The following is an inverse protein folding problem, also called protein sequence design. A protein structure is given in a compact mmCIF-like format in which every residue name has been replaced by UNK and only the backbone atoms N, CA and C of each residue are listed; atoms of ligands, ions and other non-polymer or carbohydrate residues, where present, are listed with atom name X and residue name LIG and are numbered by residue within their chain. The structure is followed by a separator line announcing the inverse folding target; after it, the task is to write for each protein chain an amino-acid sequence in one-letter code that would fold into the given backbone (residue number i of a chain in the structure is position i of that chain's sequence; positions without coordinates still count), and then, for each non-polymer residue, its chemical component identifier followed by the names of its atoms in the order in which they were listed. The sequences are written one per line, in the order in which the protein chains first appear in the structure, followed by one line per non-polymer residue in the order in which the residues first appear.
data_IF_017406537075
#
_entry.id   IF_017406537075
#
_cell.length_a   1.000
_cell.length_b   1.000
_cell.length_c   1.000
_cell.angle_alpha   90.00
_cell.angle_beta   90.00
_cell.angle_gamma   90.00
#
_symmetry.space_group_name_H-M   'P 1'
#
loop_
_entity.id
_entity.type
_entity.pdbx_description
1 polymer ?
#
# COMPACT_ATOMS: atom_id res chain seq x y z
N UNK A 1 0.08 -43.63 -34.28
CA UNK A 1 -0.21 -42.37 -33.76
C UNK A 1 -0.88 -42.98 -32.61
N UNK A 2 0.07 -41.87 -31.77
CA UNK A 2 0.24 -41.83 -30.09
C UNK A 2 -0.86 -40.39 -29.89
N UNK A 3 -1.94 -40.82 -29.16
CA UNK A 3 -3.00 -39.24 -28.46
C UNK A 3 -1.93 -39.36 -27.28
N UNK A 4 -1.48 -37.58 -27.73
CA UNK A 4 -1.15 -37.19 -26.44
C UNK A 4 -2.28 -36.92 -25.32
N UNK A 5 -2.43 -37.32 -24.47
CA UNK A 5 -3.67 -36.95 -23.24
C UNK A 5 -2.69 -35.44 -22.99
N UNK A 6 -3.75 -34.85 -22.86
CA UNK A 6 -3.78 -32.93 -22.21
C UNK A 6 -4.40 -33.38 -20.68
N UNK A 7 -3.34 -33.33 -19.79
CA UNK A 7 -3.68 -33.39 -18.60
C UNK A 7 -5.00 -32.52 -18.16
N UNK A 8 -5.22 -32.88 -16.98
CA UNK A 8 -6.43 -31.96 -16.71
C UNK A 8 -6.26 -30.58 -15.90
N UNK A 9 -6.45 -29.52 -16.68
CA UNK A 9 -6.61 -28.29 -15.85
C UNK A 9 -7.52 -28.91 -14.68
N UNK A 10 -6.50 -28.50 -13.64
CA UNK A 10 -7.36 -28.31 -12.14
C UNK A 10 -7.58 -27.02 -11.95
N UNK A 11 -9.24 -26.98 -11.73
CA UNK A 11 -9.51 -25.38 -11.19
C UNK A 11 -8.69 -25.07 -10.15
N UNK A 12 -8.23 -24.27 -10.00
CA UNK A 12 -7.69 -23.28 -8.71
C UNK A 12 -9.17 -22.98 -8.36
N UNK A 13 -9.61 -24.04 -7.78
CA UNK A 13 -11.37 -23.63 -6.70
C UNK A 13 -10.58 -22.16 -5.75
N UNK A 14 -11.86 -21.21 -5.90
CA UNK A 14 -11.42 -20.26 -4.89
C UNK A 14 -12.04 -20.93 -3.71
N UNK A 15 -10.15 -20.35 -3.01
CA UNK A 15 -10.19 -21.12 -1.22
C UNK A 15 -10.82 -20.45 -1.33
N UNK A 16 -11.99 -20.96 -0.44
CA UNK A 16 -12.98 -20.36 0.57
C UNK A 16 -12.45 -19.44 1.95
N UNK A 17 -11.73 -18.52 1.85
CA UNK A 17 -11.00 -18.24 2.39
C UNK A 17 -12.00 -17.71 4.17
N UNK A 18 -12.35 -17.74 3.73
CA UNK A 18 -13.85 -17.69 5.24
C UNK A 18 -13.66 -18.57 6.23
N UNK A 19 -13.11 -20.03 5.62
CA UNK A 19 -13.07 -21.21 6.58
C UNK A 19 -11.74 -20.55 7.75
N UNK A 20 -10.61 -19.82 7.74
CA UNK A 20 -9.92 -19.40 8.83
C UNK A 20 -10.50 -18.08 9.54
N UNK A 21 -11.53 -17.60 9.80
CA UNK A 21 -11.55 -16.86 10.64
C UNK A 21 -11.33 -15.36 10.55
N UNK A 22 -10.90 -15.15 9.57
CA UNK A 22 -10.41 -13.96 9.35
C UNK A 22 -11.16 -12.52 8.77
N UNK A 23 -11.42 -11.72 9.55
CA UNK A 23 -12.64 -10.91 8.71
C UNK A 23 -11.64 -10.34 8.08
N UNK A 24 -11.89 -10.26 6.15
CA UNK A 24 -11.18 -9.92 5.16
C UNK A 24 -11.46 -8.35 4.65
N UNK A 25 -12.77 -7.49 6.12
CA UNK A 25 -13.05 -6.35 5.59
C UNK A 25 -11.60 -5.23 5.85
N UNK A 26 -11.68 -4.75 4.56
CA UNK A 26 -10.73 -3.86 4.53
C UNK A 26 -11.43 -2.20 5.86
N UNK A 27 -12.48 -2.53 6.09
CA UNK A 27 -13.37 -1.58 7.05
C UNK A 27 -12.41 -1.56 8.32
N UNK A 28 -11.91 -2.19 8.83
CA UNK A 28 -11.02 -2.01 9.43
C UNK A 28 -9.93 -1.25 9.86
N UNK A 29 -9.28 -1.11 8.51
CA UNK A 29 -8.38 -0.42 8.63
C UNK A 29 -9.05 1.39 8.30
N UNK A 30 -9.68 2.18 8.47
CA UNK A 30 -10.26 3.32 8.59
C UNK A 30 -9.71 3.87 9.55
N UNK A 31 -8.66 5.02 9.16
CA UNK A 31 -8.14 5.65 10.49
C UNK A 31 -9.50 6.34 11.64
N UNK A 32 -9.11 6.41 12.51
CA UNK A 32 -10.31 7.10 13.28
C UNK A 32 -10.00 8.55 13.05
N UNK A 33 -8.90 9.15 12.49
CA UNK A 33 -8.42 10.49 11.65
C UNK A 33 -7.54 10.62 10.86
N UNK A 34 -7.40 11.40 10.09
CA UNK A 34 -6.60 12.11 9.18
C UNK A 34 -6.33 13.49 9.17
N UNK A 35 -5.08 13.84 9.52
CA UNK A 35 -4.69 15.13 10.00
C UNK A 35 -4.11 15.70 8.62
N UNK A 36 -4.75 16.45 7.58
CA UNK A 36 -4.23 16.93 6.55
C UNK A 36 -3.21 18.42 7.10
N UNK A 37 -2.14 18.17 6.63
CA UNK A 37 -0.92 19.27 7.40
C UNK A 37 -0.06 18.74 8.60
N UNK A 38 -0.77 18.02 8.86
CA UNK A 38 0.68 17.72 10.33
C UNK A 38 1.64 17.14 9.57
N UNK A 39 2.69 17.59 9.71
CA UNK A 39 4.13 17.46 9.29
C UNK A 39 4.98 15.82 9.59
N UNK A 40 4.23 15.42 10.81
CA UNK A 40 4.60 13.50 10.81
C UNK A 40 3.62 12.88 10.53
N UNK A 41 2.55 13.67 10.07
CA UNK A 41 1.45 12.05 9.89
C UNK A 41 1.48 11.78 8.51
N UNK A 42 2.07 10.60 8.40
CA UNK A 42 1.99 9.91 7.24
C UNK A 42 0.80 9.74 6.22
N UNK A 43 -0.58 10.12 6.39
CA UNK A 43 -1.01 10.31 5.15
C UNK A 43 -0.98 11.90 4.76
N UNK A 44 -1.09 12.72 5.92
CA UNK A 44 -0.01 13.85 4.94
C UNK A 44 0.71 13.82 4.35
N UNK A 45 1.75 13.67 4.61
CA UNK A 45 2.77 13.32 3.48
C UNK A 45 2.40 12.64 2.46
N UNK A 46 1.96 11.80 2.34
CA UNK A 46 1.46 10.82 0.95
C UNK A 46 0.66 12.15 0.56
N UNK A 47 -0.49 12.65 0.52
CA UNK A 47 -1.48 13.45 0.00
C UNK A 47 -0.88 14.72 -0.37
N UNK A 48 0.28 15.25 0.37
CA UNK A 48 1.00 15.81 0.04
C UNK A 48 2.11 15.70 -1.52
N UNK A 49 2.45 14.80 -1.31
CA UNK A 49 3.92 14.14 -2.51
C UNK A 49 2.39 13.90 -3.83
N UNK A 50 1.29 12.79 -3.56
CA UNK A 50 0.43 13.23 -4.80
C UNK A 50 -0.09 14.37 -5.03
N UNK A 51 -0.41 15.59 -4.73
CA UNK A 51 -0.49 16.63 -5.15
C UNK A 51 -1.62 17.03 -5.21
N UNK A 52 -1.89 18.05 -6.02
CA UNK A 52 -3.12 18.74 -6.61
C UNK A 52 -3.82 18.60 -8.04
N UNK A 53 -4.79 18.16 -8.12
CA UNK A 53 -5.84 18.14 -9.94
C UNK A 53 -4.28 17.51 -10.47
N UNK A 54 -4.49 15.91 -9.59
CA UNK A 54 -4.18 14.68 -10.60
C UNK A 54 -5.01 14.15 -11.10
N UNK A 55 -5.10 13.24 -12.28
CA UNK A 55 -5.39 11.76 -11.97
C UNK A 55 -4.99 10.86 -11.23
N UNK A 56 -5.57 10.23 -10.28
CA UNK A 56 -4.74 9.13 -9.50
C UNK A 56 -5.36 8.04 -9.60
N UNK A 57 -4.58 6.92 -9.65
CA UNK A 57 -5.45 5.81 -9.11
C UNK A 57 -4.54 5.68 -7.47
N UNK A 58 -5.82 4.88 -6.74
CA UNK A 58 -5.57 4.85 -5.79
C UNK A 58 -5.70 3.35 -5.42
N UNK A 59 -4.65 2.32 -5.29
CA UNK A 59 -4.61 0.95 -5.43
C UNK A 59 -4.85 0.88 -3.56
N UNK A 60 -6.17 -0.02 -3.28
CA UNK A 60 -6.46 -0.55 -1.61
C UNK A 60 -7.28 1.22 -1.40
N UNK A 61 -8.04 1.61 -1.65
CA UNK A 61 -9.06 2.87 -1.80
C UNK A 61 -9.85 2.29 -0.38
N UNK A 62 -9.90 1.36 0.15
CA UNK A 62 -10.66 0.91 1.08
C UNK A 62 -12.09 1.75 1.03
N UNK A 63 -12.62 2.13 1.98
CA UNK A 63 -13.95 3.57 2.33
C UNK A 63 -13.39 4.86 1.56
N UNK A 64 -12.47 4.92 0.98
CA UNK A 64 -12.12 6.11 0.48
C UNK A 64 -11.62 7.01 1.14
N UNK A 65 -11.01 7.22 2.41
CA UNK A 65 -10.95 7.85 3.79
C UNK A 65 -9.40 8.80 3.13
N UNK A 66 -8.91 8.35 1.91
CA UNK A 66 -7.88 8.87 1.37
C UNK A 66 -8.67 9.78 0.00
N UNK A 67 -9.35 8.93 -0.38
CA UNK A 67 -10.01 9.74 -1.73
C UNK A 67 -10.30 10.91 -1.40
N UNK A 68 -11.25 10.93 -0.24
CA UNK A 68 -12.09 12.29 0.13
C UNK A 68 -10.91 13.48 0.06
N UNK A 69 -9.70 13.09 0.22
CA UNK A 69 -8.42 14.54 0.44
C UNK A 69 -8.27 14.61 -0.79
N UNK A 70 -7.99 13.66 -1.82
CA UNK A 70 -7.30 13.57 -2.77
C UNK A 70 -8.39 14.45 -3.90
N UNK A 71 -9.70 14.27 -3.12
CA UNK A 71 -11.09 15.07 -4.41
C UNK A 71 -11.41 16.53 -4.12
N UNK A 72 -10.79 16.85 -2.54
CA UNK A 72 -10.68 18.45 -2.15
C UNK A 72 -9.91 18.81 -2.50
N UNK A 73 -8.55 18.20 -2.97
CA UNK A 73 -7.62 18.88 -3.56
C UNK A 73 -7.47 18.73 -5.64
N UNK A 74 -8.77 18.82 -5.87
CA UNK A 74 -9.20 18.58 -7.43
C UNK A 74 -8.59 17.43 -8.10
N UNK A 75 -8.14 16.20 -7.25
CA UNK A 75 -8.05 14.86 -7.84
C UNK A 75 -9.08 14.32 -8.85
N UNK A 76 -8.54 14.13 -9.79
CA UNK A 76 -9.93 12.85 -10.28
C UNK A 76 -8.79 11.34 -9.77
N UNK A 77 -10.04 10.77 -8.86
CA UNK A 77 -9.18 9.79 -8.14
C UNK A 77 -10.05 8.17 -8.82
N UNK A 78 -9.16 7.51 -9.52
CA UNK A 78 -9.98 5.91 -9.41
C UNK A 78 -9.58 4.75 -8.60
N UNK A 79 -10.54 4.37 -7.71
CA UNK A 79 -10.02 3.62 -6.77
C UNK A 79 -10.37 1.90 -7.29
N UNK A 80 -9.22 1.61 -6.48
CA UNK A 80 -8.83 -0.34 -6.36
C UNK A 80 -9.44 -0.71 -5.25
N UNK A 81 -10.32 -1.83 -5.29
CA UNK A 81 -10.25 -2.29 -3.79
C UNK A 81 -11.09 -3.45 -3.95
N UNK A 82 -10.64 -4.73 -2.96
CA UNK A 82 -11.00 -6.33 -3.07
C UNK A 82 -12.48 -5.89 -2.23
N UNK A 83 -12.78 -5.53 -1.18
CA UNK A 83 -13.84 -5.74 -0.45
C UNK A 83 -14.74 -4.50 -1.11
N UNK A 84 -15.97 -5.58 -1.97
CA UNK A 84 -16.87 -5.04 -2.32
C UNK A 84 -17.91 -3.97 -1.22
N UNK A 85 -17.71 -4.23 -0.05
CA UNK A 85 -18.67 -2.99 0.92
C UNK A 85 -17.95 -1.53 1.03
N UNK A 86 -16.39 -1.78 1.50
CA UNK A 86 -15.76 -0.91 1.52
C UNK A 86 -15.64 0.13 -0.35
N UNK A 87 -15.71 -0.66 -1.40
CA UNK A 87 -15.47 0.14 -2.19
C UNK A 87 -16.91 0.78 -2.56
N UNK A 88 -17.91 0.01 -2.26
CA UNK A 88 -19.24 0.92 -2.30
C UNK A 88 -19.48 2.25 -1.55
N UNK A 89 -18.81 2.47 -0.30
CA UNK A 89 -18.79 3.41 0.36
C UNK A 89 -17.63 4.34 -0.13
N UNK A 90 -16.20 4.01 -0.90
CA UNK A 90 -15.04 4.75 -1.68
C UNK A 90 -15.81 5.66 -2.64
N UNK A 91 -17.37 5.02 -3.38
CA UNK A 91 -17.69 5.45 -4.62
C UNK A 91 -18.19 6.89 -4.26
N UNK A 92 -18.73 7.37 -3.25
CA UNK A 92 -18.98 8.65 -2.88
C UNK A 92 -17.55 9.83 -2.63
N UNK A 93 -16.39 9.13 -3.36
CA UNK A 93 -15.19 10.31 -3.37
C UNK A 93 -14.55 9.87 -4.33
N UNK A 94 -14.33 8.46 -5.22
CA UNK A 94 -13.81 8.19 -6.62
C UNK A 94 -14.55 8.86 -7.58
N UNK A 95 -13.74 9.14 -8.95
CA UNK A 95 -15.02 8.83 -9.85
C UNK A 95 -15.23 7.90 -10.45
N UNK A 96 -14.78 6.56 -10.20
CA UNK A 96 -14.83 5.22 -10.25
C UNK A 96 -14.16 4.40 -9.40
N UNK A 97 -15.02 3.54 -8.71
CA UNK A 97 -14.11 2.08 -8.17
C UNK A 97 -14.07 0.60 -8.79
N UNK A 98 -13.21 0.36 -8.73
CA UNK A 98 -13.00 -1.10 -9.47
C UNK A 98 -12.86 -1.84 -8.23
N UNK A 99 -13.48 -3.33 -8.27
CA UNK A 99 -13.84 -3.80 -7.30
C UNK A 99 -13.02 -5.24 -7.79
N UNK A 100 -11.16 -5.21 -7.48
CA UNK A 100 -10.36 -6.27 -7.86
C UNK A 100 -9.72 -6.85 -7.34
N UNK A 101 -9.40 -8.28 -7.19
CA UNK A 101 -8.01 -8.52 -6.48
C UNK A 101 -7.09 -8.38 -7.15
N UNK A 102 -5.81 -8.21 -6.90
CA UNK A 102 -4.79 -7.86 -7.66
C UNK A 102 -3.96 -8.89 -7.59
N UNK A 103 -3.92 -9.74 -6.82
CA UNK A 103 -3.09 -11.13 -6.90
C UNK A 103 -3.89 -12.28 -8.18
N UNK A 104 -5.12 -11.89 -8.42
CA UNK A 104 -5.33 -12.30 -9.97
C UNK A 104 -4.74 -11.54 -11.48
N UNK A 105 -4.12 -12.03 -12.02
CA UNK A 105 -3.63 -11.58 -13.13
C UNK A 105 -4.76 -10.87 -14.50
N UNK A 106 -4.17 -9.99 -15.00
CA UNK A 106 -4.69 -8.80 -15.91
C UNK A 106 -5.89 -8.43 -15.67
N UNK A 107 -5.64 -7.59 -14.27
CA UNK A 107 -6.67 -6.43 -13.71
C UNK A 107 -6.29 -4.70 -14.73
N UNK A 108 -4.59 -4.89 -14.71
CA UNK A 108 -4.14 -3.83 -15.60
C UNK A 108 -4.69 -3.87 -17.01
N UNK A 109 -5.44 -4.82 -17.46
CA UNK A 109 -6.04 -4.49 -18.93
C UNK A 109 -7.42 -3.76 -18.81
N UNK A 110 -7.79 -3.75 -17.49
CA UNK A 110 -9.14 -2.74 -17.95
C UNK A 110 -9.06 -1.09 -17.79
N UNK A 111 -7.49 -0.40 -17.64
CA UNK A 111 -7.69 0.30 -17.48
C UNK A 111 -6.74 1.05 -18.80
N UNK A 112 -6.84 2.26 -19.12
CA UNK A 112 -6.24 2.84 -20.68
C UNK A 112 -4.42 3.10 -19.90
N UNK A 113 -3.73 2.77 -20.81
CA UNK A 113 -2.11 2.93 -21.12
C UNK A 113 -2.26 4.66 -20.61
N UNK A 114 -1.11 5.13 -19.36
CA UNK A 114 -0.81 6.54 -19.37
C UNK A 114 -1.84 7.29 -18.92
N UNK A 115 -3.22 6.75 -18.03
CA UNK A 115 -3.84 6.74 -17.42
C UNK A 115 -3.64 8.09 -16.40
N UNK A 116 -3.15 7.95 -15.63
CA UNK A 116 -2.86 8.39 -14.48
C UNK A 116 -1.44 8.91 -14.28
N UNK A 117 -1.45 10.27 -13.55
CA UNK A 117 -0.17 11.28 -13.16
C UNK A 117 0.53 10.77 -11.89
N UNK A 118 -0.16 9.64 -10.97
CA UNK A 118 0.15 9.26 -9.74
C UNK A 118 -0.82 7.93 -9.18
N UNK A 119 -0.06 6.79 -9.37
CA UNK A 119 -0.42 5.95 -8.22
C UNK A 119 0.15 5.57 -6.62
N UNK A 120 -1.10 5.70 -5.90
CA UNK A 120 -0.97 5.74 -4.58
C UNK A 120 -1.26 4.27 -4.30
N UNK A 121 -0.29 3.76 -3.04
CA UNK A 121 0.05 2.47 -2.41
C UNK A 121 0.36 2.20 -1.00
N UNK A 122 -1.18 2.70 -0.73
CA UNK A 122 -1.13 2.77 1.03
C UNK A 122 -1.28 1.91 1.61
N UNK A 123 -0.14 1.19 2.08
CA UNK A 123 -0.07 -0.15 3.06
C UNK A 123 -1.07 -0.95 2.18
N UNK A 124 -0.02 -1.42 0.78
CA UNK A 124 -1.18 -2.57 0.06
C UNK A 124 -0.04 -3.56 -0.37
N UNK A 125 1.34 -3.03 -0.43
CA UNK A 125 2.13 -4.42 -0.95
C UNK A 125 2.38 -5.49 -0.17
N UNK A 126 2.35 -5.13 0.92
CA UNK A 126 2.65 -6.26 2.11
C UNK A 126 1.40 -7.29 2.13
N UNK A 127 0.52 -6.76 1.77
CA UNK A 127 -0.79 -7.87 1.42
C UNK A 127 -0.50 -8.82 0.34
N UNK A 128 0.36 -8.26 -0.68
CA UNK A 128 0.18 -9.18 -2.18
C UNK A 128 1.36 -10.32 -2.50
N UNK A 129 0.86 -11.19 -3.12
CA UNK A 129 1.23 -12.75 -3.48
C UNK A 129 2.38 -12.34 -3.93
N UNK A 130 2.32 -11.23 -4.84
CA UNK A 130 4.16 -11.22 -5.99
C UNK A 130 3.91 -9.20 -5.99
N UNK A 131 4.01 -8.58 -5.42
CA UNK A 131 4.16 -7.23 -5.46
C UNK A 131 5.04 -6.81 -6.93
N UNK A 132 5.98 -7.86 -6.81
CA UNK A 132 6.73 -7.38 -8.07
C UNK A 132 5.97 -7.31 -9.14
N UNK A 133 5.16 -8.28 -9.51
CA UNK A 133 4.36 -8.29 -10.70
C UNK A 133 3.55 -6.85 -10.57
N UNK A 134 2.71 -7.01 -9.33
CA UNK A 134 1.79 -5.55 -9.40
C UNK A 134 2.52 -4.39 -9.91
N UNK A 135 3.92 -3.65 -9.26
CA UNK A 135 3.97 -2.31 -9.60
C UNK A 135 4.73 -2.76 -11.14
N UNK A 136 5.45 -4.08 -11.49
CA UNK A 136 5.18 -3.25 -12.71
C UNK A 136 3.98 -3.52 -14.11
N UNK A 137 3.00 -4.12 -13.97
CA UNK A 137 1.86 -3.54 -14.31
C UNK A 137 1.39 -2.40 -14.50
N UNK A 138 1.51 -1.82 -12.73
CA UNK A 138 1.29 -0.44 -12.77
C UNK A 138 1.81 0.45 -13.79
N UNK A 139 3.09 0.07 -13.85
CA UNK A 139 4.47 0.63 -14.97
C UNK A 139 3.09 1.20 -16.35
N UNK A 140 2.24 0.38 -16.88
CA UNK A 140 1.98 0.23 -18.12
C UNK A 140 0.80 1.22 -18.33
N UNK A 141 -0.14 2.00 -16.75
CA UNK A 141 -1.06 2.97 -16.87
C UNK A 141 -0.93 4.26 -16.34
N UNK A 142 0.64 4.15 -16.23
CA UNK A 142 1.48 5.63 -15.48
C UNK A 142 2.00 6.39 -16.17
N UNK A 143 1.41 7.70 -16.70
CA UNK A 143 1.87 8.48 -17.61
C UNK A 143 3.41 9.02 -17.66
N UNK A 144 4.20 9.06 -18.88
CA UNK A 144 5.25 9.46 -19.08
C UNK A 144 5.73 10.90 -17.67
N UNK A 145 6.69 10.57 -17.16
CA UNK A 145 6.85 11.17 -15.92
C UNK A 145 6.27 11.12 -14.38
N UNK A 146 5.04 9.98 -14.55
CA UNK A 146 4.21 9.98 -13.18
C UNK A 146 4.81 9.42 -12.58
N UNK A 147 4.66 9.42 -11.26
CA UNK A 147 5.10 8.73 -10.14
C UNK A 147 4.14 7.50 -9.24
N UNK A 148 4.33 6.92 -8.40
CA UNK A 148 4.19 6.05 -7.29
C UNK A 148 4.24 6.66 -5.95
N UNK A 149 3.82 6.68 -5.23
CA UNK A 149 3.08 7.15 -3.64
C UNK A 149 3.51 5.87 -2.96
N UNK A 150 4.25 5.53 -1.84
CA UNK A 150 4.39 3.90 -1.49
C UNK A 150 4.44 4.43 -0.01
N UNK A 151 3.21 3.62 1.02
CA UNK A 151 3.95 3.24 2.19
C UNK A 151 4.05 1.69 2.17
N UNK A 152 4.61 1.52 3.45
CA UNK A 152 5.04 -0.22 4.16
C UNK A 152 5.57 0.22 5.23
N UNK A 153 4.84 -0.63 5.74
CA UNK A 153 5.52 -0.79 7.48
C UNK A 153 7.05 -1.90 7.78
N UNK A 154 7.46 -1.61 8.61
CA UNK A 154 8.89 -1.84 8.81
C UNK A 154 9.00 -2.80 10.16
N UNK A 155 9.30 -4.30 9.44
CA UNK A 155 9.03 -5.08 9.98
C UNK A 155 10.29 -5.00 11.07
N UNK A 156 11.21 -4.69 10.90
CA UNK A 156 12.36 -4.28 11.72
C UNK A 156 12.30 -3.20 12.34
N UNK A 157 11.26 -2.59 13.44
CA UNK A 157 11.42 -1.30 14.00
C UNK A 157 11.56 -2.20 15.74
N UNK A 158 12.42 -1.30 16.12
CA UNK A 158 12.72 -1.78 17.53
C UNK A 158 12.00 -2.48 18.03
N UNK A 159 10.91 -1.81 18.64
CA UNK A 159 10.05 -2.89 19.27
C UNK A 159 9.91 -4.15 18.48
N UNK A 160 9.63 -4.48 17.13
CA UNK A 160 9.50 -6.14 16.62
C UNK A 160 10.93 -6.53 17.13
N UNK A 161 12.04 -5.84 17.08
CA UNK A 161 13.23 -6.94 17.07
C UNK A 161 13.29 -6.81 19.03
N UNK A 162 12.76 -6.31 20.35
CA UNK A 162 12.59 -6.59 20.92
C UNK A 162 11.65 -7.66 21.19
N UNK A 163 10.65 -7.61 20.56
CA UNK A 163 9.73 -8.89 20.78
C UNK A 163 10.59 -9.92 20.15
N UNK A 164 11.16 -10.38 19.17
CA UNK A 164 11.61 -11.36 18.84
C UNK A 164 13.19 -11.71 19.20
N UNK A 165 13.33 -10.88 20.17
CA UNK A 165 14.74 -11.30 21.21
C UNK A 165 14.30 -11.98 22.33
N UNK A 166 13.24 -12.04 22.59
CA UNK A 166 11.85 -12.40 23.78
C UNK A 166 11.37 -13.73 23.25
N UNK A 167 11.68 -13.64 22.20
CA UNK A 167 10.81 -15.27 21.70
C UNK A 167 9.45 -14.42 20.84
N UNK A 168 9.27 -13.76 20.83
CA UNK A 168 7.79 -13.28 20.57
C UNK A 168 7.77 -12.80 18.93
N UNK A 169 6.90 -13.34 18.46
CA UNK A 169 6.60 -12.94 16.68
C UNK A 169 4.94 -12.88 16.77
N UNK A 170 3.89 -12.32 17.49
CA UNK A 170 2.58 -12.25 17.81
C UNK A 170 2.11 -12.01 16.60
N UNK A 171 1.01 -12.44 15.73
CA UNK A 171 0.44 -11.98 14.74
C UNK A 171 -0.70 -11.18 15.64
N UNK A 172 -0.67 -9.89 14.78
CA UNK A 172 -1.84 -8.91 15.55
C UNK A 172 -3.07 -8.47 14.75
N UNK A 173 -3.99 -7.73 15.34
CA UNK A 173 -5.20 -7.35 13.94
C UNK A 173 -4.86 -6.33 13.22
N UNK A 174 -3.64 -5.28 13.58
CA UNK A 174 -3.18 -4.31 12.68
C UNK A 174 -1.74 -4.04 13.20
N UNK A 175 -1.41 -3.36 12.29
CA UNK A 175 -0.01 -2.50 12.43
C UNK A 175 1.34 -3.79 11.74
N UNK A 176 2.40 -3.56 12.13
CA UNK A 176 3.61 -3.94 11.35
C UNK A 176 3.79 -5.25 11.28
N UNK A 177 2.81 -5.85 12.01
CA UNK A 177 2.38 -7.70 12.25
C UNK A 177 1.31 -8.40 12.31
N UNK A 178 0.36 -7.63 11.40
CA UNK A 178 -0.43 -7.68 10.78
C UNK A 178 -0.54 -9.33 10.47
N UNK A 179 -1.81 -10.30 10.18
CA UNK A 179 -2.05 -11.42 10.66
C UNK A 179 -1.97 -11.22 8.87
N UNK A 180 -2.71 -10.37 8.18
CA UNK A 180 -2.75 -10.41 6.97
C UNK A 180 -2.09 -10.05 5.94
N UNK A 181 -0.46 -9.54 6.55
CA UNK A 181 0.58 -9.59 5.60
C UNK A 181 1.34 -10.89 5.01
N UNK A 182 1.52 -10.48 3.79
CA UNK A 182 2.18 -12.08 3.46
C UNK A 182 3.81 -11.51 3.30
N UNK A 183 4.08 -10.49 2.93
CA UNK A 183 5.60 -9.78 2.93
C UNK A 183 5.95 -8.55 4.29
N UNK A 184 7.08 -8.84 4.80
CA UNK A 184 8.08 -8.43 5.65
C UNK A 184 8.98 -6.72 4.98
N UNK A 185 8.82 -5.79 5.06
CA UNK A 185 10.02 -5.11 4.57
C UNK A 185 10.65 -4.52 5.80
N UNK A 186 12.07 -4.47 5.00
CA UNK A 186 12.70 -3.65 5.70
C UNK A 186 13.13 -2.68 4.62
N UNK A 187 13.93 -1.09 5.18
CA UNK A 187 14.20 -0.45 4.44
C UNK A 187 14.92 -0.94 2.78
N UNK A 188 15.86 -1.72 3.34
CA UNK A 188 16.79 -2.14 2.06
C UNK A 188 15.67 -3.28 1.07
N UNK A 189 14.97 -3.76 1.61
CA UNK A 189 14.42 -4.78 0.80
C UNK A 189 12.94 -4.00 0.28
N UNK A 190 12.32 -3.20 0.56
CA UNK A 190 11.13 -2.13 -0.02
C UNK A 190 12.09 -1.21 -1.06
N UNK A 191 13.29 -0.52 -1.03
CA UNK A 191 14.25 -0.21 -1.90
C UNK A 191 13.93 -1.37 -3.54
N UNK A 192 14.45 -2.37 -2.76
CA UNK A 192 14.96 -3.33 -3.56
C UNK A 192 14.08 -3.89 -4.91
N UNK A 193 12.85 -3.70 -4.06
CA UNK A 193 11.04 -4.11 -4.55
C UNK A 193 11.24 -3.09 -5.63
N UNK A 194 11.04 -1.89 -5.18
CA UNK A 194 10.62 -0.82 -6.11
C UNK A 194 11.61 -0.90 -7.48
N UNK A 195 13.23 -0.61 -6.95
CA UNK A 195 13.97 -0.28 -7.80
C UNK A 195 14.17 -1.56 -8.91
N UNK A 196 13.93 -2.64 -8.74
CA UNK A 196 14.00 -3.89 -9.38
C UNK A 196 12.78 -3.92 -10.17
N UNK A 197 11.65 -3.31 -9.87
CA UNK A 197 10.32 -2.98 -10.58
C UNK A 197 10.55 -2.00 -11.73
N UNK A 198 11.60 -1.29 -12.00
CA UNK A 198 12.40 -0.40 -12.96
C UNK A 198 11.91 0.90 -12.45
N UNK A 199 11.53 0.98 -11.52
CA UNK A 199 11.25 2.35 -10.74
C UNK A 199 12.36 3.72 -10.21
N UNK A 200 12.34 4.83 -10.25
CA UNK A 200 13.89 5.15 -9.48
C UNK A 200 12.84 5.87 -8.42
N UNK A 201 13.52 5.91 -7.24
CA UNK A 201 13.24 6.25 -5.93
C UNK A 201 13.82 8.21 -6.11
N UNK A 202 12.64 9.20 -5.85
CA UNK A 202 13.22 10.44 -5.50
C UNK A 202 13.05 10.85 -4.69
N UNK A 203 11.94 10.34 -3.68
CA UNK A 203 12.11 10.72 -2.38
C UNK A 203 11.83 9.34 -1.08
N UNK A 204 12.10 9.91 0.12
CA UNK A 204 12.12 8.68 1.22
C UNK A 204 11.69 9.51 2.21
N UNK A 205 10.91 8.93 3.11
CA UNK A 205 10.73 9.69 4.53
C UNK A 205 10.14 8.16 5.49
N UNK A 206 10.80 8.54 6.05
CA UNK A 206 10.77 7.58 7.52
C UNK A 206 9.71 7.85 8.73
N UNK A 207 8.62 7.56 8.35
CA UNK A 207 7.50 7.88 9.13
C UNK A 207 7.65 7.53 10.50
N UNK A 208 7.05 8.23 11.64
CA UNK A 208 7.59 7.60 12.83
C UNK A 208 5.85 7.15 13.29
N UNK A 209 5.46 6.30 14.37
CA UNK A 209 4.04 5.58 14.63
C UNK A 209 3.18 7.18 15.30
N UNK A 210 2.22 6.93 15.15
CA UNK A 210 1.17 7.55 15.68
C UNK A 210 1.09 7.93 17.11
N UNK A 211 1.60 7.08 17.64
CA UNK A 211 1.88 6.82 19.53
C UNK A 211 2.72 7.92 19.77
N UNK A 212 3.57 8.43 18.81
CA UNK A 212 4.56 9.05 19.21
C UNK A 212 4.36 10.41 19.67
N UNK A 213 3.78 10.64 20.44
CA UNK A 213 3.15 12.25 20.53
C UNK A 213 3.59 13.41 21.42
N UNK A 214 3.41 14.44 21.35
CA UNK A 214 4.10 15.75 21.79
C UNK A 214 5.21 16.23 21.93
N UNK A 215 5.92 16.87 22.42
CA UNK A 215 7.29 17.31 22.96
C UNK A 215 8.68 16.41 22.17
N UNK A 216 8.63 15.27 22.24
CA UNK A 216 9.57 13.90 21.54
C UNK A 216 9.57 14.03 20.83
N UNK A 217 8.33 14.57 19.42
CA UNK A 217 8.15 13.51 18.34
C UNK A 217 9.39 14.55 17.44
N UNK A 218 9.68 15.47 17.32
CA UNK A 218 10.84 15.97 16.89
C UNK A 218 12.19 15.42 16.59
N UNK A 219 12.30 14.97 18.23
CA UNK A 219 13.73 13.87 18.54
C UNK A 219 13.52 12.46 17.49
N UNK A 220 12.80 11.74 18.35
CA UNK A 220 12.30 10.58 17.18
C UNK A 220 12.05 10.90 15.56
N UNK A 221 11.48 12.05 15.19
CA UNK A 221 12.08 12.16 13.73
C UNK A 221 13.24 12.12 13.20
N UNK A 222 14.00 12.52 14.08
CA UNK A 222 15.34 12.67 13.55
C UNK A 222 16.01 11.68 13.89
N UNK A 223 15.96 10.93 14.60
CA UNK A 223 16.62 9.30 14.84
C UNK A 223 15.89 8.83 14.11
N UNK A 224 14.42 8.73 13.58
CA UNK A 224 13.99 7.60 11.88
C UNK A 224 14.64 8.09 10.98
N UNK A 225 15.06 9.33 10.89
CA UNK A 225 16.06 10.21 9.60
C UNK A 225 17.78 9.43 9.62
N UNK A 226 17.91 8.76 10.77
CA UNK A 226 19.74 8.68 11.06
C UNK A 226 19.88 7.53 10.85
N UNK A 227 18.66 6.83 11.56
CA UNK A 227 18.29 5.13 11.23
C UNK A 227 17.48 4.46 10.90
N UNK A 228 16.72 4.64 9.75
CA UNK A 228 15.68 4.72 9.57
C UNK A 228 14.78 3.31 9.65
N UNK A 229 16.20 1.84 9.52
CA UNK A 229 15.61 0.48 9.73
C UNK A 229 15.27 0.23 11.29
N UNK A 230 15.62 1.26 12.34
CA UNK A 230 16.04 1.22 13.63
C UNK A 230 14.23 1.98 14.57
N UNK A 231 14.44 3.01 13.68
CA UNK A 231 13.13 4.17 14.03
C UNK A 231 12.21 4.63 13.52
N UNK A 232 12.36 3.93 12.18
CA UNK A 232 11.18 3.99 11.28
C UNK A 232 10.03 3.38 11.74
N UNK A 233 8.62 3.26 11.83
CA UNK A 233 7.57 2.27 11.78
C UNK A 233 7.35 2.52 10.48
N UNK A 234 7.03 3.19 9.47
CA UNK A 234 6.72 2.93 8.08
C UNK A 234 7.33 3.57 7.48
N UNK A 235 7.91 3.12 5.79
CA UNK A 235 8.58 3.72 4.76
C UNK A 235 7.98 4.17 4.22
N UNK A 236 7.94 5.62 3.52
CA UNK A 236 7.15 6.32 2.73
C UNK A 236 8.37 6.42 1.66
N UNK A 237 7.44 6.41 0.24
CA UNK A 237 8.45 6.50 -1.19
C UNK A 237 7.79 7.52 -1.85
N UNK A 238 8.15 7.86 -2.61
CA UNK A 238 7.94 8.72 -4.18
C UNK A 238 8.82 8.04 -5.21
N UNK A 239 8.34 7.56 -5.89
CA UNK A 239 9.33 7.09 -6.87
C UNK A 239 9.15 7.36 -8.66
N UNK A 240 10.20 7.03 -9.57
CA UNK A 240 9.00 7.57 -10.96
C UNK A 240 9.51 6.40 -11.98
N UNK A 241 8.93 6.42 -12.91
CA UNK A 241 9.70 5.32 -14.25
C UNK A 241 10.46 5.73 -14.93
#
# INVERSE_FOLDING_TARGET
MTKKGTAPSIPIAAVNRSAIGYSKSSLRYEPETVLPGEPYDRNSILLDWVGNRRRVLEVGCSTGYMSRFMAERNCAVTGIEVDAEAAERARSYCQEVHVVDLNVHDWIKSFPKEAFDVVLLGDVLEHLIDPWNVLRQIAEVLDTGGSIVISLPNVVHWMTRLGILAGQFDYQPKGTLDHTHLRFFTVKTARDLIESAGYRIVRFHPAIGGRMSGHARPVWQVLAHSMPGLFAYQFLFEARK
#
